data_IF_327291616256
#
_entry.id   IF_327291616256
#
_cell.length_a   1.000
_cell.length_b   1.000
_cell.length_c   1.000
_cell.angle_alpha   90.00
_cell.angle_beta   90.00
_cell.angle_gamma   90.00
#
_symmetry.space_group_name_H-M   'P 1'
#
loop_
_entity.id
_entity.type
_entity.pdbx_description
1 polymer ?
#
# COMPACT_ATOMS: atom_id res chain seq x y z
N UNK A 1 13.57 10.79 1.92
CA UNK A 1 13.44 9.20 1.32
C UNK A 1 13.53 8.70 3.04
N UNK A 2 12.65 7.79 3.21
CA UNK A 2 12.19 7.31 4.00
C UNK A 2 12.61 5.34 3.55
N UNK A 3 13.03 4.96 4.72
CA UNK A 3 13.23 3.55 4.56
C UNK A 3 12.43 2.90 5.65
N UNK A 4 11.27 1.98 5.46
CA UNK A 4 10.58 1.25 6.51
C UNK A 4 11.04 -0.14 6.14
N UNK A 5 10.71 -0.83 7.14
CA UNK A 5 10.12 -2.32 6.95
C UNK A 5 8.90 -2.13 6.40
N UNK A 6 8.72 -3.43 5.37
CA UNK A 6 7.40 -3.49 4.82
C UNK A 6 5.84 -3.98 5.89
N UNK A 7 6.21 -4.54 6.56
CA UNK A 7 4.90 -4.78 8.15
C UNK A 7 4.61 -3.42 8.64
N UNK A 8 5.78 -2.30 9.21
CA UNK A 8 5.16 -1.52 9.41
C UNK A 8 4.56 -0.48 8.19
N UNK A 9 5.30 -0.22 7.01
CA UNK A 9 4.48 0.08 6.16
C UNK A 9 2.84 -0.01 5.79
N UNK A 10 2.94 -1.97 5.91
CA UNK A 10 1.57 -1.96 6.10
C UNK A 10 0.47 -1.90 6.73
N UNK A 11 1.01 -1.78 8.02
CA UNK A 11 0.55 -1.36 9.16
C UNK A 11 0.10 0.19 9.24
N UNK A 12 0.69 1.01 9.42
CA UNK A 12 0.54 2.34 9.15
C UNK A 12 -0.59 2.66 7.87
N UNK A 13 -0.21 2.13 6.67
CA UNK A 13 -1.31 2.36 5.27
C UNK A 13 -2.87 1.59 6.08
N UNK A 14 -2.95 0.41 6.51
CA UNK A 14 -3.97 -0.09 7.40
C UNK A 14 -4.61 1.08 8.66
N UNK A 15 -3.84 1.73 8.92
CA UNK A 15 -3.95 2.57 10.20
C UNK A 15 -5.17 4.12 9.49
N UNK A 16 -4.49 4.38 8.62
CA UNK A 16 -5.00 5.27 7.90
C UNK A 16 -6.13 4.91 7.17
N UNK A 17 -6.47 3.58 6.67
CA UNK A 17 -7.43 3.11 6.56
C UNK A 17 -8.58 3.30 7.26
N UNK A 18 -7.92 2.78 8.82
CA UNK A 18 -9.53 2.86 9.44
C UNK A 18 -10.13 4.52 9.97
N UNK A 19 -9.70 5.40 9.55
CA UNK A 19 -10.22 6.61 9.98
C UNK A 19 -11.55 6.95 8.77
N UNK A 20 -11.75 6.27 7.36
CA UNK A 20 -12.39 6.08 6.63
C UNK A 20 -13.85 5.03 7.37
N UNK A 21 -14.90 5.45 7.48
CA UNK A 21 -16.07 4.68 7.74
C UNK A 21 -16.33 3.49 6.98
N UNK A 22 -16.43 3.49 5.55
CA UNK A 22 -16.45 2.86 4.27
C UNK A 22 -15.61 2.24 4.39
N UNK A 23 -14.71 1.73 4.83
CA UNK A 23 -13.81 0.73 4.51
C UNK A 23 -13.91 0.02 5.81
N UNK A 24 -14.67 -1.17 5.93
CA UNK A 24 -14.69 -2.51 6.93
C UNK A 24 -13.39 -3.12 6.73
N UNK A 25 -13.14 -3.33 7.89
CA UNK A 25 -11.87 -4.58 8.22
C UNK A 25 -11.39 -5.53 7.34
N UNK A 26 -12.44 -6.26 6.47
CA UNK A 26 -12.03 -7.02 5.99
C UNK A 26 -11.71 -6.19 4.55
N UNK A 27 -12.34 -5.45 4.21
CA UNK A 27 -11.93 -4.66 2.97
C UNK A 27 -10.37 -4.14 3.09
N UNK A 28 -9.15 -4.00 4.18
CA UNK A 28 -8.55 -3.49 4.50
C UNK A 28 -7.31 -5.10 4.75
N UNK A 29 -8.10 -5.97 5.09
CA UNK A 29 -7.30 -7.27 5.19
C UNK A 29 -6.61 -8.39 3.69
N UNK A 30 -8.53 -7.45 3.07
CA UNK A 30 -8.10 -7.62 1.39
C UNK A 30 -7.36 -6.79 0.85
N UNK A 31 -7.15 -5.50 1.12
CA UNK A 31 -6.07 -4.59 0.66
C UNK A 31 -4.61 -5.41 0.70
N UNK A 32 -4.36 -5.75 2.32
CA UNK A 32 -3.22 -6.36 2.56
C UNK A 32 -2.80 -7.52 1.86
N UNK A 33 -3.63 -8.07 1.86
CA UNK A 33 -3.44 -9.55 0.88
C UNK A 33 -3.07 -9.63 -0.42
N UNK A 34 -3.63 -8.52 -0.99
CA UNK A 34 -3.43 -7.99 -2.36
C UNK A 34 -2.18 -7.01 -2.47
N UNK A 35 -1.59 -6.15 -1.72
CA UNK A 35 -0.42 -5.77 -1.62
C UNK A 35 0.56 -6.65 -1.55
N UNK A 36 0.80 -7.37 -0.89
CA UNK A 36 1.66 -8.82 -0.22
C UNK A 36 1.89 -9.53 -1.62
N UNK A 37 0.63 -10.05 -2.51
CA UNK A 37 0.84 -10.42 -3.50
C UNK A 37 1.21 -9.58 -4.84
N UNK A 38 1.03 -8.06 -5.03
CA UNK A 38 1.61 -7.32 -5.96
C UNK A 38 3.24 -7.59 -6.52
N UNK A 39 3.57 -6.94 -4.30
CA UNK A 39 4.95 -6.48 -4.34
C UNK A 39 5.53 -8.07 -4.91
N UNK A 40 4.98 -8.99 -4.31
CA UNK A 40 5.73 -10.32 -5.04
C UNK A 40 6.16 -10.85 -6.11
N UNK A 41 4.80 -9.86 -6.76
CA UNK A 41 4.45 -10.18 -8.75
C UNK A 41 5.48 -8.94 -9.30
N UNK A 42 5.52 -7.87 -8.50
CA UNK A 42 6.39 -6.65 -9.20
C UNK A 42 7.84 -5.97 -8.36
N UNK A 43 8.60 -7.81 -8.15
CA UNK A 43 9.86 -7.16 -7.51
C UNK A 43 10.87 -6.10 -8.21
N UNK A 44 10.74 -5.82 -8.82
CA UNK A 44 11.88 -4.23 -9.74
C UNK A 44 11.07 -2.84 -9.65
N UNK A 45 10.12 -2.51 -9.08
CA UNK A 45 9.85 -1.49 -9.06
C UNK A 45 10.41 -0.41 -7.88
N UNK A 46 10.87 0.57 -8.29
CA UNK A 46 11.97 1.34 -7.52
C UNK A 46 11.20 2.26 -5.97
N UNK A 47 10.00 1.70 -5.68
CA UNK A 47 9.58 2.08 -4.23
C UNK A 47 9.47 1.22 -3.29
N UNK A 48 9.96 0.04 -3.96
CA UNK A 48 10.58 -0.98 -2.64
C UNK A 48 11.36 -1.83 -3.65
N UNK A 49 12.24 -2.63 -2.81
CA UNK A 49 13.59 -3.19 -2.61
C UNK A 49 13.34 -4.66 -1.85
N UNK A 50 13.59 -6.12 -2.61
CA UNK A 50 12.97 -7.07 -1.86
C UNK A 50 14.78 -7.93 -1.43
N UNK A 51 14.45 -7.50 -0.77
CA UNK A 51 16.29 -8.38 -0.14
C UNK A 51 15.89 -9.56 0.13
N UNK A 52 14.40 -9.92 1.00
CA UNK A 52 14.83 -11.34 0.95
C UNK A 52 12.64 -12.10 1.10
N UNK A 53 12.56 -13.12 1.04
CA UNK A 53 10.74 -13.77 1.52
C UNK A 53 10.42 -13.07 2.34
N UNK A 54 10.89 -12.37 3.37
CA UNK A 54 10.57 -11.93 4.37
C UNK A 54 11.37 -10.33 5.00
N UNK A 55 12.17 -10.10 3.61
CA UNK A 55 12.71 -8.75 3.98
C UNK A 55 12.35 -7.90 2.55
N UNK A 56 11.53 -6.79 3.21
CA UNK A 56 10.64 -5.92 1.89
C UNK A 56 11.37 -4.81 2.79
N UNK A 57 12.14 -3.55 1.90
CA UNK A 57 12.66 -2.15 2.13
C UNK A 57 11.25 -1.65 1.42
N UNK A 58 10.50 -1.14 1.98
CA UNK A 58 10.16 0.43 1.50
C UNK A 58 10.39 1.52 1.32
N UNK A 59 10.48 2.07 0.42
CA UNK A 59 11.13 3.49 0.19
C UNK A 59 9.88 4.60 -0.07
N UNK A 60 9.56 5.79 0.81
CA UNK A 60 9.15 6.25 0.64
C UNK A 60 9.80 7.54 0.55
N UNK A 61 9.02 9.15 -0.04
CA UNK A 61 9.39 10.14 0.01
C UNK A 61 9.48 10.61 0.89
N UNK A 62 8.27 10.34 1.95
CA UNK A 62 7.82 11.37 2.97
C UNK A 62 6.88 10.60 3.64
N UNK A 63 6.12 10.37 5.22
CA UNK A 63 5.60 9.82 5.83
C UNK A 63 3.95 10.36 5.34
N UNK A 64 3.82 11.15 4.81
CA UNK A 64 1.92 11.36 3.71
C UNK A 64 2.14 10.37 2.79
N UNK A 65 3.00 10.28 2.47
CA UNK A 65 2.69 8.67 1.23
C UNK A 65 1.99 7.91 1.94
N UNK A 66 2.20 7.27 2.66
CA UNK A 66 1.36 6.58 3.56
C UNK A 66 -0.19 6.79 3.75
N UNK A 67 -0.89 7.82 4.25
CA UNK A 67 -1.72 8.34 3.95
C UNK A 67 -2.65 8.90 3.13
N UNK A 68 -1.93 8.83 1.77
CA UNK A 68 -2.05 9.31 0.33
C UNK A 68 -2.43 7.88 -0.34
N UNK A 69 -1.47 7.01 0.28
CA UNK A 69 -2.20 5.69 -0.56
C UNK A 69 -3.43 5.06 0.58
N UNK A 70 -3.67 5.31 1.06
CA UNK A 70 -5.07 5.22 1.84
C UNK A 70 -6.11 5.50 1.70
N UNK A 71 -5.89 6.70 1.31
CA UNK A 71 -6.52 7.92 0.28
C UNK A 71 -7.17 7.54 -1.06
N UNK A 72 -5.91 7.26 -1.40
CA UNK A 72 -6.05 6.72 -3.40
C UNK A 72 -6.58 5.32 -3.68
N UNK A 73 -6.64 4.34 -2.28
CA UNK A 73 -7.55 3.04 -2.28
C UNK A 73 -8.87 3.42 -1.83
N UNK A 74 -9.13 4.14 -0.99
CA UNK A 74 -10.37 4.54 -0.63
C UNK A 74 -11.10 5.24 -1.91
N UNK A 75 -10.71 6.02 -2.77
CA UNK A 75 -11.00 6.55 -3.98
C UNK A 75 -11.50 5.81 -4.50
N UNK A 76 -10.81 4.81 -4.64
CA UNK A 76 -10.76 3.83 -6.03
C UNK A 76 -11.49 2.50 -5.90
N UNK A 77 -12.36 2.31 -3.98
CA UNK A 77 -13.44 1.54 -3.30
C UNK A 77 -14.40 1.87 -3.82
N UNK A 78 -14.83 3.41 -3.45
CA UNK A 78 -16.04 3.97 -3.68
C UNK A 78 -15.99 4.25 -4.82
N UNK A 79 -15.61 4.71 -5.78
CA UNK A 79 -15.46 4.43 -7.49
C UNK A 79 -15.64 3.42 -8.43
N UNK A 80 -15.43 2.22 -7.56
CA UNK A 80 -15.48 0.86 -7.96
C UNK A 80 -14.40 0.81 -9.32
N UNK A 81 -13.26 1.71 -9.01
CA UNK A 81 -12.36 1.89 -9.71
C UNK A 81 -10.79 0.82 -9.26
N UNK A 82 -10.98 -0.05 -7.92
CA UNK A 82 -10.28 -0.75 -7.45
C UNK A 82 -9.11 -1.55 -8.76
N UNK A 83 -9.40 -2.17 -9.45
CA UNK A 83 -8.53 -2.63 -10.83
C UNK A 83 -7.70 -1.17 -11.54
N UNK A 84 -8.02 -0.14 -11.29
CA UNK A 84 -7.33 0.91 -12.03
C UNK A 84 -6.50 1.26 -10.80
N UNK A 85 -6.74 1.25 -9.42
CA UNK A 85 -5.60 1.55 -8.29
C UNK A 85 -4.32 0.60 -8.36
N UNK A 86 -4.99 -0.32 -8.56
CA UNK A 86 -3.77 -1.67 -8.32
C UNK A 86 -2.95 -1.76 -9.73
N UNK A 87 -3.35 -1.50 -11.28
CA UNK A 87 -2.62 -1.15 -12.26
C UNK A 87 -2.01 -0.25 -12.37
N UNK A 88 -2.29 1.10 -11.52
CA UNK A 88 -1.40 2.74 -11.68
C UNK A 88 -0.92 2.66 -10.04
N UNK A 89 -0.93 1.43 -9.50
CA UNK A 89 0.02 1.44 -7.71
C UNK A 89 1.22 2.09 -8.31
N UNK A 90 1.26 3.39 -7.23
CA UNK A 90 2.93 3.55 -7.19
C UNK A 90 2.63 4.28 -6.10
N UNK A 91 4.09 4.87 -5.17
CA UNK A 91 4.27 5.61 -4.28
C UNK A 91 6.01 6.10 -4.82
N UNK A 92 6.15 7.19 -3.89
CA UNK A 92 7.87 7.18 -4.27
C UNK A 92 8.41 7.84 -5.79
N UNK A 93 8.26 8.77 -5.69
CA UNK A 93 8.03 9.58 -7.21
C UNK A 93 9.22 8.75 -8.41
#
# INVERSE_FOLDING_TARGET
>A
MIEIDFEDFVEEVKFQMTEYEELDETTILDWETKLRKWVKEHKEKKFFHVKSKDDIAVFLRDEDEMYELAEKFYRAYKNNKLDEYWKKLKWGR
#
